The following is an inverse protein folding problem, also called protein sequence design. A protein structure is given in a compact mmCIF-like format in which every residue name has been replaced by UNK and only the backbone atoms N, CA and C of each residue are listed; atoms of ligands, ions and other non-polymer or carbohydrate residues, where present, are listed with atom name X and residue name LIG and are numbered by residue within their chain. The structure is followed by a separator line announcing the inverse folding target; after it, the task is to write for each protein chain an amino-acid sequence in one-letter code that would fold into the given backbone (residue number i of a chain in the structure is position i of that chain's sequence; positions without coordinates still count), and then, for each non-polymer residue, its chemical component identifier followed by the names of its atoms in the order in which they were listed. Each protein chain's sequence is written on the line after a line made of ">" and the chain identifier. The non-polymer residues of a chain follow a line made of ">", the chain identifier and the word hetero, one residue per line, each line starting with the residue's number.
data_IF_864945283196
#
_entry.id   IF_864945283196
#
_cell.length_a   1.000
_cell.length_b   1.000
_cell.length_c   1.000
_cell.angle_alpha   90.00
_cell.angle_beta   90.00
_cell.angle_gamma   90.00
#
_symmetry.space_group_name_H-M   'P 1'
#
loop_
_entity.id
_entity.type
_entity.pdbx_description
1 polymer ?
#
# COMPACT_ATOMS: atom_id res chain seq x y z
N UNK A 1 24.49 -19.02 7.19
CA UNK A 1 23.28 -18.99 6.42
C UNK A 1 22.50 -17.22 6.42
N UNK A 2 22.47 -16.90 4.80
CA UNK A 2 22.53 -15.23 5.38
C UNK A 2 21.17 -14.99 6.07
N UNK A 3 20.97 -14.02 7.02
CA UNK A 3 19.66 -14.08 7.22
C UNK A 3 19.03 -12.36 6.35
N UNK A 4 18.55 -12.28 5.68
CA UNK A 4 18.12 -11.14 4.84
C UNK A 4 17.05 -10.16 5.67
N UNK A 5 16.04 -10.61 6.38
CA UNK A 5 15.23 -9.64 7.21
C UNK A 5 16.21 -9.28 8.32
N UNK A 6 16.79 -9.58 9.01
CA UNK A 6 17.80 -9.16 10.00
C UNK A 6 18.28 -7.85 9.50
N UNK A 7 19.10 -8.42 8.30
CA UNK A 7 19.50 -7.43 7.71
C UNK A 7 19.44 -6.08 7.27
N UNK A 8 17.92 -6.50 6.90
CA UNK A 8 16.98 -4.88 6.51
C UNK A 8 16.63 -4.12 7.85
N UNK A 9 16.23 -5.30 8.77
CA UNK A 9 15.69 -4.60 10.08
C UNK A 9 17.14 -3.72 10.25
N UNK A 10 18.61 -3.98 10.57
CA UNK A 10 19.61 -3.06 10.94
C UNK A 10 19.50 -1.83 9.74
N UNK A 11 19.30 -1.94 8.70
CA UNK A 11 19.20 -0.77 7.98
C UNK A 11 18.41 0.02 8.48
N UNK A 12 17.06 0.13 8.52
CA UNK A 12 16.07 0.51 9.09
C UNK A 12 16.10 1.05 10.24
N UNK A 13 16.79 0.66 11.08
CA UNK A 13 17.05 1.05 12.25
C UNK A 13 17.85 1.93 12.85
N UNK A 14 19.46 1.93 11.39
CA UNK A 14 20.12 2.76 11.21
C UNK A 14 19.80 4.16 10.70
N UNK A 15 18.50 4.15 10.12
CA UNK A 15 17.91 5.13 9.16
C UNK A 15 16.79 5.58 10.40
N UNK A 16 16.85 5.43 11.64
CA UNK A 16 15.52 5.79 12.83
C UNK A 16 14.20 5.46 12.09
N UNK A 17 14.03 4.47 11.87
CA UNK A 17 12.40 4.53 11.01
C UNK A 17 11.62 3.71 12.41
N UNK A 18 10.47 4.58 11.83
CA UNK A 18 9.57 3.99 12.98
C UNK A 18 8.52 3.16 12.80
N UNK A 19 8.34 2.55 11.46
CA UNK A 19 7.49 1.22 10.85
C UNK A 19 7.91 0.62 9.74
N UNK A 20 7.53 -0.44 9.76
CA UNK A 20 8.01 -1.58 8.27
C UNK A 20 6.67 -1.48 7.69
N UNK A 21 6.36 -1.58 6.54
CA UNK A 21 5.07 -1.85 5.52
C UNK A 21 6.11 -3.17 4.60
N UNK A 22 4.74 -3.81 5.16
CA UNK A 22 5.04 -5.65 3.93
C UNK A 22 3.91 -5.71 3.66
N UNK A 23 3.68 -6.24 2.41
CA UNK A 23 2.25 -6.66 1.28
C UNK A 23 1.55 -7.30 2.74
N UNK A 24 1.92 -8.59 3.20
CA UNK A 24 1.45 -9.37 4.19
C UNK A 24 2.25 -9.98 4.94
N UNK A 25 1.72 -11.16 6.10
CA UNK A 25 2.34 -11.59 6.65
C UNK A 25 3.63 -12.41 6.06
N UNK A 26 3.23 -13.38 5.15
CA UNK A 26 4.02 -14.36 4.46
C UNK A 26 5.70 -13.97 3.73
N UNK A 27 5.63 -12.57 3.86
CA UNK A 27 6.96 -11.63 3.54
C UNK A 27 8.09 -12.18 4.25
N UNK A 28 7.11 -12.07 6.11
CA UNK A 28 8.17 -11.95 6.67
C UNK A 28 7.76 -13.63 7.58
N UNK A 29 7.59 -14.60 6.94
CA UNK A 29 7.49 -15.88 7.79
C UNK A 29 6.67 -15.95 8.74
N UNK A 30 5.81 -15.23 8.71
CA UNK A 30 4.77 -15.40 9.85
C UNK A 30 5.34 -14.66 11.18
N UNK A 31 6.26 -14.11 10.94
CA UNK A 31 6.86 -13.54 12.67
C UNK A 31 7.09 -12.49 12.40
N UNK A 32 5.45 -11.47 12.69
CA UNK A 32 5.48 -10.54 13.44
C UNK A 32 6.20 -9.68 14.29
N UNK A 33 6.32 -11.11 15.20
CA UNK A 33 7.12 -10.40 16.69
C UNK A 33 8.91 -9.86 16.43
N UNK A 34 9.54 -10.49 14.98
CA UNK A 34 10.84 -9.82 15.08
C UNK A 34 11.07 -8.71 14.39
N UNK A 35 9.57 -7.98 13.55
CA UNK A 35 9.75 -6.70 13.45
C UNK A 35 9.28 -5.94 14.21
N UNK A 36 8.40 -6.27 15.25
CA UNK A 36 7.60 -5.20 16.76
C UNK A 36 8.59 -5.66 17.69
N UNK A 37 9.57 -6.14 17.55
CA UNK A 37 10.55 -5.83 18.41
C UNK A 37 11.26 -4.81 18.59
N UNK A 38 11.23 -3.75 17.30
CA UNK A 38 11.76 -2.33 17.64
C UNK A 38 10.92 -1.20 16.68
N UNK A 39 10.44 -1.96 15.78
CA UNK A 39 9.24 -0.99 14.96
C UNK A 39 7.71 -1.29 14.81
N UNK A 40 7.10 -0.29 14.25
CA UNK A 40 5.39 -0.90 14.27
C UNK A 40 5.83 -1.78 12.73
N UNK A 41 5.01 -2.51 12.75
CA UNK A 41 4.71 -3.76 11.49
C UNK A 41 3.29 -2.91 10.71
N UNK A 42 3.13 -2.72 9.30
CA UNK A 42 2.12 -2.46 9.24
C UNK A 42 1.92 -3.33 7.40
N UNK A 43 0.42 -4.12 7.33
CA UNK A 43 0.53 -5.21 5.99
C UNK A 43 -0.27 -4.72 5.10
N UNK A 44 -0.30 -4.25 4.36
CA UNK A 44 -1.37 -4.22 2.91
C UNK A 44 -2.87 -4.88 2.98
N UNK A 45 -2.38 -6.39 2.80
CA UNK A 45 -3.09 -7.37 2.94
C UNK A 45 -3.45 -8.79 3.85
N UNK A 46 -4.31 -8.85 4.78
CA UNK A 46 -4.88 -7.75 4.90
C UNK A 46 -4.51 -6.94 5.60
N UNK A 47 -5.03 -5.73 5.75
CA UNK A 47 -5.00 -4.27 6.45
C UNK A 47 -4.48 -4.29 7.59
N UNK A 48 -3.61 -4.66 8.72
CA UNK A 48 -3.14 -4.60 10.20
C UNK A 48 -2.16 -3.83 10.29
N UNK A 49 -2.59 -3.29 11.71
CA UNK A 49 -1.02 -2.72 12.45
C UNK A 49 -0.95 -3.22 13.86
N UNK A 50 0.49 -3.65 13.82
CA UNK A 50 1.10 -4.06 15.50
C UNK A 50 1.91 -3.14 15.80
N UNK A 51 1.60 -2.72 16.88
CA UNK A 51 2.47 -1.52 17.35
C UNK A 51 3.99 -2.10 18.38
N UNK A 52 4.79 -1.68 17.78
CA UNK A 52 6.11 -1.99 18.92
C UNK A 52 5.86 -2.33 20.41
N UNK A 53 6.28 -3.42 21.03
CA UNK A 53 5.73 -3.62 22.45
C UNK A 53 4.17 -3.79 22.80
N UNK A 54 3.55 -3.83 21.85
CA UNK A 54 1.93 -3.98 22.03
C UNK A 54 1.38 -5.67 22.03
N UNK A 55 0.57 -6.06 22.23
CA UNK A 55 -0.08 -7.70 22.00
C UNK A 55 -1.23 -7.29 20.69
N UNK A 56 -0.41 -8.13 19.96
CA UNK A 56 -1.52 -8.51 18.33
C UNK A 56 -1.75 -6.99 17.59
N UNK A 57 -2.22 -7.65 16.61
CA UNK A 57 -2.63 -6.57 15.32
C UNK A 57 -4.02 -5.60 15.72
N UNK A 58 -4.08 -4.64 15.19
CA UNK A 58 -4.85 -3.86 15.23
C UNK A 58 -5.21 -3.91 13.59
N UNK A 59 -6.57 -4.22 13.76
CA UNK A 59 -7.68 -4.48 12.19
C UNK A 59 -7.56 -2.66 11.70
N UNK A 60 -7.04 -2.14 10.90
CA UNK A 60 -6.56 -1.26 10.37
C UNK A 60 -7.61 -0.44 9.38
N UNK A 61 -8.27 0.31 8.74
CA UNK A 61 -9.05 0.61 7.66
C UNK A 61 -7.66 0.30 6.08
N UNK A 62 -7.69 0.18 5.29
CA UNK A 62 -6.66 -0.44 4.34
C UNK A 62 -6.85 1.33 3.28
N UNK A 63 -5.88 1.80 3.69
CA UNK A 63 -5.85 2.79 2.89
C UNK A 63 -5.71 2.22 1.30
N UNK A 64 -6.51 3.07 0.49
CA UNK A 64 -6.92 2.55 -0.97
C UNK A 64 -5.72 2.78 -1.41
N UNK A 65 -4.83 1.65 -1.50
CA UNK A 65 -3.48 2.17 -2.25
C UNK A 65 -4.16 0.89 -3.89
N UNK A 66 -4.74 1.58 -4.55
CA UNK A 66 -4.78 1.06 -5.60
C UNK A 66 -6.60 0.37 -5.48
N UNK A 67 -7.44 0.72 -5.02
CA UNK A 67 -8.93 0.02 -5.12
C UNK A 67 -9.46 0.83 -5.73
N UNK A 68 -9.36 -0.53 -6.90
CA UNK A 68 -9.97 -0.17 -8.63
C UNK A 68 -11.45 -0.49 -8.78
N UNK A 69 -12.35 0.11 -7.01
CA UNK A 69 -13.13 -0.74 -7.56
C UNK A 69 -14.12 0.60 -7.61
N UNK A 70 -13.25 2.25 -7.69
CA UNK A 70 -14.39 3.41 -8.29
C UNK A 70 -14.31 3.33 -9.78
N UNK A 71 -15.91 3.47 -9.31
CA UNK A 71 -16.84 3.93 -11.02
C UNK A 71 -16.44 5.26 -11.20
N UNK A 72 -16.05 4.93 -12.66
CA UNK A 72 -15.35 6.62 -13.41
C UNK A 72 -16.15 7.53 -12.87
N UNK A 73 -17.43 7.67 -12.71
CA UNK A 73 -17.85 9.22 -12.21
C UNK A 73 -17.51 9.13 -10.66
N UNK A 74 -17.02 8.37 -10.03
CA UNK A 74 -17.03 8.79 -8.55
C UNK A 74 -15.36 9.68 -8.55
N UNK A 75 -14.64 9.34 -9.94
CA UNK A 75 -13.28 10.10 -9.62
C UNK A 75 -13.51 12.12 -9.90
N UNK A 76 -13.22 12.93 -9.24
CA UNK A 76 -13.02 13.96 -9.15
C UNK A 76 -11.35 14.25 -10.48
N UNK A 77 -11.71 15.21 -11.08
CA UNK A 77 -10.80 15.60 -11.99
C UNK A 77 -9.39 15.15 -11.49
N UNK A 78 -9.23 15.94 -10.47
CA UNK A 78 -7.68 16.23 -9.75
C UNK A 78 -7.24 14.51 -9.62
N UNK A 79 -8.34 13.78 -9.16
CA UNK A 79 -7.93 12.41 -8.59
C UNK A 79 -7.64 11.50 -9.77
N UNK A 80 -8.74 11.64 -10.66
CA UNK A 80 -8.36 11.13 -12.05
C UNK A 80 -6.88 11.43 -13.06
N UNK A 81 -6.42 12.47 -12.94
CA UNK A 81 -5.37 12.91 -13.53
C UNK A 81 -4.45 12.60 -12.80
N UNK A 82 -4.27 12.71 -11.29
CA UNK A 82 -3.10 11.94 -10.65
C UNK A 82 -2.83 10.09 -10.62
N UNK A 83 -4.32 9.72 -10.53
CA UNK A 83 -4.10 8.29 -10.97
C UNK A 83 -3.80 7.62 -12.28
N UNK A 84 -4.18 8.79 -13.24
CA UNK A 84 -3.47 8.26 -14.98
C UNK A 84 -2.35 8.38 -14.80
N UNK A 85 -1.44 9.42 -14.15
CA UNK A 85 -0.09 10.12 -14.41
C UNK A 85 0.38 8.80 -13.63
N UNK A 86 0.49 8.36 -12.63
CA UNK A 86 0.97 6.60 -12.06
C UNK A 86 0.81 5.75 -12.85
N UNK A 87 -0.78 5.47 -13.40
CA UNK A 87 -0.46 4.11 -14.14
C UNK A 87 -1.07 4.27 -15.48
N UNK A 88 -0.50 5.33 -16.13
CA UNK A 88 -0.76 5.79 -17.72
C UNK A 88 0.19 4.39 -18.21
N UNK A 89 1.36 3.69 -17.79
CA UNK A 89 2.32 2.96 -18.61
C UNK A 89 1.93 1.38 -17.69
N UNK A 90 1.30 1.52 -16.94
CA UNK A 90 0.90 0.08 -16.33
C UNK A 90 0.17 -1.06 -17.49
N UNK A 91 0.06 -2.22 -17.66
CA UNK A 91 -0.53 -3.16 -18.35
C UNK A 91 -1.42 -2.75 -18.66
N UNK A 92 -2.08 -3.42 -19.91
CA UNK A 92 -3.43 -3.15 -20.57
C UNK A 92 -5.07 -3.49 -19.58
N UNK A 93 -5.00 -4.14 -18.88
CA UNK A 93 -5.71 -4.59 -17.81
C UNK A 93 -5.51 -4.17 -16.27
N UNK A 94 -4.69 -2.72 -16.48
CA UNK A 94 -4.74 -2.09 -14.67
C UNK A 94 -5.92 -1.51 -14.58
N UNK A 95 -7.07 -1.66 -13.56
CA UNK A 95 -7.58 -1.25 -13.17
C UNK A 95 -7.77 0.19 -12.98
N UNK A 96 -6.76 0.78 -12.20
CA UNK A 96 -6.48 2.28 -12.07
C UNK A 96 -6.12 2.88 -13.47
N UNK A 97 -5.88 2.43 -14.02
CA UNK A 97 -5.41 2.84 -15.67
C UNK A 97 -6.26 3.46 -16.35
N UNK A 98 -7.68 2.15 -16.30
CA UNK A 98 -9.29 2.28 -16.63
C UNK A 98 -9.93 2.98 -16.21
N UNK A 99 -10.36 3.14 -14.82
CA UNK A 99 -10.86 4.34 -14.42
C UNK A 99 -10.13 5.63 -14.45
N UNK A 100 -9.22 5.43 -13.99
CA UNK A 100 -9.17 7.10 -14.24
C UNK A 100 -8.82 7.53 -15.92
N UNK A 101 -8.71 6.61 -17.20
CA UNK A 101 -9.04 6.90 -18.49
C UNK A 101 -10.62 7.45 -18.78
N UNK A 102 -11.45 6.54 -18.55
CA UNK A 102 -12.98 6.53 -17.91
C UNK A 102 -13.30 8.15 -17.43
N UNK A 103 -13.08 8.14 -16.40
CA UNK A 103 -13.41 9.35 -15.41
C UNK A 103 -12.50 10.51 -16.54
N UNK A 104 -11.72 10.93 -17.14
CA UNK A 104 -10.91 11.67 -17.36
C UNK A 104 -11.53 12.40 -18.73
N UNK A 105 -12.21 11.01 -19.41
CA UNK A 105 -12.71 10.83 -20.83
C UNK A 105 -14.18 11.49 -20.70
N UNK A 106 -14.96 10.92 -19.71
CA UNK A 106 -16.46 11.46 -19.38
C UNK A 106 -16.55 12.80 -18.72
N UNK A 107 -15.23 13.58 -18.37
CA UNK A 107 -15.63 15.16 -17.94
C UNK A 107 -15.54 15.95 -19.01
N UNK A 108 -14.49 15.26 -20.12
CA UNK A 108 -14.39 16.05 -21.52
C UNK A 108 -15.16 16.12 -22.30
N UNK A 109 -16.49 15.44 -22.21
CA UNK A 109 -17.75 15.30 -22.96
C UNK A 109 -18.50 16.50 -22.68
N UNK A 110 -18.37 16.99 -21.57
CA UNK A 110 -19.22 17.53 -20.38
C UNK A 110 -18.95 19.15 -20.52
N UNK A 111 -17.97 19.58 -21.07
CA UNK A 111 -17.32 20.99 -21.70
C UNK A 111 -17.39 21.11 -22.99
#
# INVERSE_FOLDING_TARGET
>A
MADPVGYVLAIAAGMDVSAILVPDLDHIDNRAERITAGFDLVTVSPARLWRCGEVGPIAVQSVPLNDCTFEPTQLERDCARRLWEVHRDCFPDCLARLAASAALSALDEVD
#
